data_IF_560217036906
#
_entry.id   IF_560217036906
#
_cell.length_a   1.000
_cell.length_b   1.000
_cell.length_c   1.000
_cell.angle_alpha   90.00
_cell.angle_beta   90.00
_cell.angle_gamma   90.00
#
_symmetry.space_group_name_H-M   'P 1'
#
loop_
_entity.id
_entity.type
_entity.pdbx_description
1 polymer ?
#
# COMPACT_ATOMS: atom_id res chain seq x y z
N UNK A 1 0.35 15.21 19.61
CA UNK A 1 0.34 14.27 18.55
C UNK A 1 1.78 14.25 17.43
N UNK A 2 1.84 12.59 17.70
CA UNK A 2 3.27 12.18 16.83
C UNK A 2 3.14 12.69 15.73
N UNK A 3 4.36 13.10 15.20
CA UNK A 3 4.58 13.77 14.14
C UNK A 3 3.99 12.68 12.69
N UNK A 4 4.16 10.99 13.26
CA UNK A 4 4.26 9.99 12.26
C UNK A 4 2.54 10.25 11.28
N UNK A 5 2.07 10.62 11.91
CA UNK A 5 0.83 10.85 11.27
C UNK A 5 0.57 11.30 10.02
N UNK A 6 1.46 12.38 9.69
CA UNK A 6 1.96 13.06 8.45
C UNK A 6 2.47 12.59 7.47
N UNK A 7 3.65 11.37 8.00
CA UNK A 7 4.90 11.25 7.58
C UNK A 7 4.51 10.68 6.33
N UNK A 8 5.49 10.50 4.95
CA UNK A 8 4.63 9.76 3.49
C UNK A 8 5.73 8.15 3.95
N UNK A 9 6.83 7.83 4.65
CA UNK A 9 7.60 7.05 4.95
C UNK A 9 7.39 6.33 6.19
N UNK A 10 7.72 5.98 6.48
CA UNK A 10 8.58 5.42 8.08
C UNK A 10 9.59 4.05 7.85
N UNK A 11 10.44 4.08 8.08
CA UNK A 11 11.92 2.77 8.74
C UNK A 11 10.89 2.05 9.86
N UNK A 12 11.48 1.11 9.49
CA UNK A 12 10.81 -0.14 10.27
C UNK A 12 11.17 0.19 12.08
N UNK A 13 12.58 0.42 11.91
CA UNK A 13 13.44 0.50 13.36
C UNK A 13 12.46 1.81 14.04
N UNK A 14 11.59 2.29 13.10
CA UNK A 14 11.10 3.69 14.15
C UNK A 14 9.66 3.00 14.56
N UNK A 15 8.75 2.00 14.09
CA UNK A 15 7.37 1.51 14.15
C UNK A 15 7.36 0.65 15.60
N UNK A 16 6.31 1.05 16.19
CA UNK A 16 5.29 0.39 16.99
C UNK A 16 4.21 -0.28 17.09
N UNK A 17 3.95 -1.35 18.11
CA UNK A 17 2.17 -1.88 17.61
C UNK A 17 1.41 -0.29 17.64
N UNK A 18 1.43 0.39 18.77
CA UNK A 18 0.35 1.88 18.28
C UNK A 18 0.52 2.34 16.85
N UNK A 19 1.28 2.29 15.90
CA UNK A 19 1.99 2.79 14.52
C UNK A 19 0.51 2.03 13.65
N UNK A 20 -0.19 1.11 14.16
CA UNK A 20 -1.01 -0.11 12.93
C UNK A 20 -2.25 1.08 12.11
N UNK A 21 -2.31 1.79 13.03
CA UNK A 21 -3.43 2.56 11.99
C UNK A 21 -2.42 3.68 11.13
N UNK A 22 -1.14 3.89 10.92
CA UNK A 22 -0.70 4.92 10.26
C UNK A 22 -0.17 3.75 9.13
N UNK A 23 0.86 2.48 9.33
CA UNK A 23 1.32 1.52 8.96
C UNK A 23 0.71 0.04 8.74
N UNK A 24 -0.20 0.22 9.24
CA UNK A 24 -0.72 -1.33 9.00
C UNK A 24 -0.70 -2.24 10.36
N UNK A 25 -0.65 -3.36 10.24
CA UNK A 25 -0.66 -4.88 11.38
C UNK A 25 0.89 -4.91 11.08
N UNK A 26 1.04 -5.92 9.85
CA UNK A 26 2.26 -6.26 9.22
C UNK A 26 3.91 -5.54 9.82
N UNK A 27 3.17 -3.99 9.12
CA UNK A 27 4.40 -3.19 9.58
C UNK A 27 5.12 -3.05 10.77
N UNK A 28 3.90 -2.71 11.59
CA UNK A 28 3.66 -2.36 12.88
C UNK A 28 4.83 -3.40 13.78
N UNK A 29 4.35 -4.75 13.35
CA UNK A 29 4.62 -6.36 14.06
C UNK A 29 6.23 -6.42 13.70
N UNK A 30 6.89 -5.71 12.07
CA UNK A 30 8.31 -5.86 12.12
C UNK A 30 8.97 -4.68 12.78
N UNK A 31 8.28 -3.94 13.39
CA UNK A 31 8.88 -2.84 14.22
C UNK A 31 9.17 -3.19 15.64
N UNK A 32 8.36 -3.87 15.77
CA UNK A 32 8.29 -4.52 17.62
C UNK A 32 9.39 -5.97 17.35
N UNK A 33 9.41 -6.58 16.77
CA UNK A 33 10.34 -7.58 16.07
C UNK A 33 11.91 -7.28 16.22
N UNK A 34 11.84 -6.28 15.31
CA UNK A 34 13.44 -5.08 15.49
C UNK A 34 13.43 -4.38 17.41
N UNK A 35 12.65 -4.30 17.56
CA UNK A 35 13.13 -3.71 19.39
C UNK A 35 13.01 -5.36 20.06
N UNK A 36 12.55 -5.85 19.87
CA UNK A 36 12.69 -7.11 20.72
C UNK A 36 14.39 -7.72 20.36
N UNK A 37 15.26 -7.28 19.31
CA UNK A 37 16.53 -7.63 18.74
C UNK A 37 16.10 -9.22 17.66
N UNK A 38 14.69 -9.59 16.94
CA UNK A 38 15.20 -10.07 15.99
C UNK A 38 15.56 -9.60 14.69
N UNK A 39 16.11 -10.38 14.00
CA UNK A 39 17.03 -9.83 12.60
C UNK A 39 15.65 -9.85 11.52
N UNK A 40 15.38 -8.83 11.70
CA UNK A 40 14.13 -8.52 10.48
C UNK A 40 15.13 -7.50 9.53
N UNK A 41 15.47 -7.59 8.09
CA UNK A 41 15.98 -7.19 6.95
C UNK A 41 15.39 -5.14 7.56
N UNK A 42 16.15 -4.65 6.76
CA UNK A 42 16.10 -2.83 7.01
C UNK A 42 15.16 -2.94 5.67
N UNK A 43 14.19 -2.03 5.78
CA UNK A 43 12.73 -1.67 5.14
C UNK A 43 12.05 -0.66 5.95
N UNK A 44 11.29 -0.13 5.04
CA UNK A 44 10.41 0.75 5.25
C UNK A 44 8.31 0.71 4.92
N UNK A 45 8.01 1.20 5.09
CA UNK A 45 6.73 1.44 4.85
C UNK A 45 6.14 2.67 4.27
N UNK A 46 5.63 2.40 3.32
CA UNK A 46 4.40 4.01 2.53
C UNK A 46 3.65 3.38 3.57
N UNK A 47 3.31 5.27 4.05
CA UNK A 47 1.67 4.96 5.02
C UNK A 47 0.83 5.19 4.83
N UNK A 48 -0.67 5.11 5.45
CA UNK A 48 -1.92 5.47 5.05
C UNK A 48 -1.86 6.92 4.33
N UNK A 49 -1.39 7.31 5.21
CA UNK A 49 -1.39 9.37 5.00
C UNK A 49 -1.03 8.95 3.09
N UNK A 50 -0.67 8.25 2.96
CA UNK A 50 0.02 8.54 1.70
C UNK A 50 -0.70 8.50 0.72
N UNK A 51 -1.15 7.06 0.88
CA UNK A 51 -2.11 6.64 0.16
C UNK A 51 -3.42 6.89 -0.12
N UNK A 52 -3.95 7.93 1.47
CA UNK A 52 -5.07 8.68 1.46
C UNK A 52 -5.05 10.39 0.24
N UNK A 53 -3.42 10.51 0.59
CA UNK A 53 -3.38 11.63 -0.34
C UNK A 53 -2.87 11.06 -1.91
N UNK A 54 -2.41 10.41 -2.52
CA UNK A 54 -2.73 9.58 -3.66
C UNK A 54 -4.53 9.57 -4.22
N UNK A 55 -5.27 8.71 -3.43
CA UNK A 55 -6.42 8.94 -3.47
C UNK A 55 -7.20 10.12 -3.63
N UNK A 56 -6.87 10.97 -2.87
CA UNK A 56 -7.35 12.28 -3.27
C UNK A 56 -7.30 13.59 -3.69
N UNK A 57 -5.64 13.78 -4.17
CA UNK A 57 -5.17 14.73 -4.71
C UNK A 57 -5.50 14.27 -6.28
N UNK A 58 -5.74 12.95 -6.58
CA UNK A 58 -5.45 12.17 -7.97
C UNK A 58 -7.20 12.14 -8.04
N UNK A 59 -7.86 12.84 -7.40
CA UNK A 59 -9.60 12.49 -7.49
C UNK A 59 -9.98 10.67 -7.96
N UNK A 60 -9.50 9.75 -7.01
CA UNK A 60 -9.82 8.48 -7.54
C UNK A 60 -10.73 7.94 -7.02
N UNK A 61 -11.15 8.32 -5.84
CA UNK A 61 -12.22 8.13 -5.29
C UNK A 61 -13.55 8.25 -6.03
N UNK A 62 -13.79 10.01 -6.41
CA UNK A 62 -14.69 10.18 -7.25
C UNK A 62 -14.80 9.45 -8.53
N UNK A 63 -13.63 8.78 -9.33
CA UNK A 63 -13.80 8.21 -10.33
C UNK A 63 -14.10 6.36 -10.02
N UNK A 64 -13.99 5.76 -8.99
CA UNK A 64 -13.92 4.78 -8.40
C UNK A 64 -15.36 4.99 -8.32
N UNK A 65 -16.28 5.70 -7.27
CA UNK A 65 -17.80 5.66 -7.22
C UNK A 65 -18.45 5.72 -8.74
N UNK A 66 -17.97 6.41 -9.43
CA UNK A 66 -18.31 6.67 -10.89
C UNK A 66 -18.26 4.71 -11.76
N UNK A 67 -17.08 4.43 -11.59
CA UNK A 67 -17.26 3.14 -12.37
C UNK A 67 -18.07 2.29 -11.74
N UNK A 68 -18.04 2.06 -10.02
CA UNK A 68 -19.16 1.42 -9.49
C UNK A 68 -20.32 1.58 -10.06
N UNK A 69 -21.00 2.94 -9.85
CA UNK A 69 -22.07 3.23 -10.35
C UNK A 69 -22.70 2.72 -11.71
N UNK A 70 -21.39 2.76 -12.70
CA UNK A 70 -22.07 2.62 -14.16
C UNK A 70 -21.91 1.32 -14.33
N UNK A 71 -20.71 0.47 -13.78
CA UNK A 71 -20.65 -1.01 -13.88
C UNK A 71 -21.35 -1.67 -13.02
N UNK A 72 -21.82 -1.48 -11.86
CA UNK A 72 -22.82 -2.82 -10.88
C UNK A 72 -23.78 -1.96 -11.00
N UNK A 73 -25.08 -2.89 -11.69
CA UNK A 73 -26.62 -2.07 -12.33
C UNK A 73 -27.36 -2.97 -11.71
N UNK A 74 -26.63 -4.15 -11.58
CA UNK A 74 -27.58 -5.36 -10.56
C UNK A 74 -26.75 -5.89 -9.47
N UNK A 75 -26.99 -5.58 -8.58
CA UNK A 75 -25.96 -5.80 -6.97
C UNK A 75 -25.90 -7.62 -6.67
N UNK A 76 -26.99 -8.24 -7.91
CA UNK A 76 -26.83 -10.04 -7.40
C UNK A 76 -25.82 -10.58 -8.70
N UNK A 77 -25.08 -9.30 -8.97
CA UNK A 77 -24.25 -9.95 -10.37
C UNK A 77 -22.89 -10.26 -9.95
N UNK A 78 -22.37 -11.17 -10.09
CA UNK A 78 -20.78 -11.38 -9.74
C UNK A 78 -20.09 -10.89 -10.83
N UNK A 79 -20.27 -10.67 -11.81
CA UNK A 79 -20.00 -10.16 -12.95
C UNK A 79 -19.61 -8.74 -13.28
N UNK A 80 -20.06 -8.05 -12.74
CA UNK A 80 -19.94 -6.81 -12.55
C UNK A 80 -19.09 -6.22 -11.60
N UNK A 81 -18.69 -7.12 -10.87
CA UNK A 81 -18.00 -6.67 -9.54
C UNK A 81 -16.72 -7.07 -9.94
N UNK A 82 -16.51 -8.34 -10.96
CA UNK A 82 -15.30 -8.44 -11.38
C UNK A 82 -14.85 -7.28 -12.41
N UNK A 83 -15.77 -6.71 -12.87
CA UNK A 83 -15.76 -5.53 -14.31
C UNK A 83 -15.37 -4.40 -13.36
N UNK A 84 -16.32 -3.90 -12.72
CA UNK A 84 -16.11 -2.77 -12.14
C UNK A 84 -14.31 -2.68 -10.88
N UNK A 85 -13.68 -4.04 -10.29
CA UNK A 85 -12.57 -4.16 -9.79
C UNK A 85 -11.04 -3.68 -10.68
N UNK A 86 -11.98 -4.59 -12.55
CA UNK A 86 -10.73 -4.46 -13.22
C UNK A 86 -10.61 -2.94 -13.58
N UNK A 87 -11.46 -2.50 -14.16
CA UNK A 87 -11.65 -0.75 -14.26
C UNK A 87 -10.54 -0.08 -13.19
N UNK A 88 -10.93 -0.36 -12.02
CA UNK A 88 -10.90 0.16 -10.80
C UNK A 88 -9.09 0.23 -10.93
N UNK A 89 -8.95 -1.02 -11.05
CA UNK A 89 -7.31 -1.47 -10.53
C UNK A 89 -6.04 -0.43 -11.64
N UNK A 90 -6.80 -0.81 -13.16
CA UNK A 90 -6.52 -0.17 -14.57
C UNK A 90 -6.65 1.63 -14.13
N UNK A 91 -7.70 2.18 -13.54
CA UNK A 91 -7.64 3.52 -13.21
C UNK A 91 -6.36 3.84 -12.62
N UNK A 92 -6.08 3.13 -11.23
CA UNK A 92 -5.05 3.50 -10.54
C UNK A 92 -3.91 3.30 -10.91
N UNK A 93 -3.14 2.69 -11.79
CA UNK A 93 -2.42 1.94 -12.14
C UNK A 93 -1.65 2.31 -13.09
N UNK A 94 -2.66 3.40 -13.83
CA UNK A 94 -2.47 4.00 -15.10
C UNK A 94 -2.48 5.98 -14.18
N UNK A 95 -2.96 6.09 -13.08
CA UNK A 95 -2.88 7.31 -12.29
C UNK A 95 -1.55 7.39 -11.73
N UNK A 96 -0.18 8.56 -12.23
CA UNK A 96 0.58 8.97 -11.32
C UNK A 96 0.69 9.12 -9.89
N UNK A 97 1.73 8.88 -9.43
CA UNK A 97 1.44 9.20 -7.83
C UNK A 97 2.25 10.73 -7.62
N UNK A 98 1.33 11.17 -6.82
CA UNK A 98 1.98 12.46 -6.46
C UNK A 98 3.63 12.84 -5.82
N UNK A 99 3.95 13.95 -6.42
CA UNK A 99 5.25 14.45 -6.84
C UNK A 99 6.51 13.73 -5.31
N UNK A 100 5.26 14.43 -4.21
CA UNK A 100 6.36 14.46 -3.28
C UNK A 100 6.13 13.15 -2.51
N UNK A 101 5.11 12.07 -2.64
CA UNK A 101 5.23 10.74 -2.21
C UNK A 101 6.51 9.85 -3.16
N UNK A 102 5.96 10.15 -4.41
CA UNK A 102 7.31 9.66 -5.23
C UNK A 102 8.63 9.81 -4.78
N UNK A 103 9.03 11.18 -4.60
CA UNK A 103 10.58 11.31 -4.31
C UNK A 103 10.31 11.03 -2.86
N UNK A 104 9.84 11.22 -1.81
CA UNK A 104 10.21 10.31 -0.44
C UNK A 104 10.28 8.39 -0.42
N UNK A 105 9.76 7.83 -1.65
CA UNK A 105 9.71 6.74 -1.74
C UNK A 105 11.58 6.29 -2.48
N UNK A 106 11.33 7.49 -3.35
CA UNK A 106 13.03 7.40 -4.16
C UNK A 106 14.22 7.37 -3.31
N UNK A 107 13.80 8.88 -2.55
CA UNK A 107 15.31 8.42 -1.10
C UNK A 107 15.46 8.03 -0.24
N UNK A 108 14.24 7.25 0.08
CA UNK A 108 14.17 5.86 1.25
C UNK A 108 14.78 4.75 0.56
N UNK A 109 14.55 4.49 -1.04
CA UNK A 109 14.98 3.12 -1.64
C UNK A 109 16.64 3.49 -1.84
N UNK A 110 17.10 4.67 -2.26
CA UNK A 110 18.53 5.44 -2.05
C UNK A 110 18.82 5.23 -1.04
N UNK A 111 18.70 5.50 0.38
CA UNK A 111 18.89 4.82 1.28
C UNK A 111 19.37 3.77 1.80
N UNK A 112 18.13 2.72 1.45
CA UNK A 112 18.08 1.23 1.96
C UNK A 112 19.23 0.67 1.19
N UNK A 113 19.63 1.45 -0.26
CA UNK A 113 20.85 0.90 -1.47
C UNK A 113 21.82 1.11 -0.44
N UNK A 114 22.42 2.01 0.11
CA UNK A 114 23.44 2.62 1.16
C UNK A 114 23.71 1.48 2.19
N UNK A 115 22.37 1.64 3.14
CA UNK A 115 22.62 0.11 4.35
C UNK A 115 22.83 -0.82 3.79
N UNK A 116 22.96 -1.50 2.43
CA UNK A 116 23.29 -2.42 1.85
C UNK A 116 24.52 -2.59 1.26
N UNK A 117 24.93 -0.99 0.84
CA UNK A 117 26.43 -1.46 0.38
C UNK A 117 25.91 -1.38 -1.30
N UNK A 118 24.44 -1.51 -1.72
CA UNK A 118 24.02 -1.63 -3.45
C UNK A 118 24.04 -0.67 -3.83
N UNK A 119 24.26 -1.14 -5.29
CA UNK A 119 23.50 -0.12 -6.28
C UNK A 119 22.00 0.01 -6.67
N UNK A 120 21.42 -1.35 -6.82
CA UNK A 120 20.13 -1.81 -6.91
C UNK A 120 19.92 -2.84 -5.84
N UNK A 121 19.40 -2.41 -4.83
CA UNK A 121 18.65 -3.65 -3.61
C UNK A 121 17.75 -4.49 -4.15
N UNK A 122 17.60 -6.07 -4.53
CA UNK A 122 16.39 -6.47 -4.44
C UNK A 122 15.43 -6.30 -3.32
N UNK A 123 14.31 -5.97 -3.63
CA UNK A 123 13.20 -5.91 -2.35
C UNK A 123 11.62 -6.77 -2.13
N UNK A 124 10.89 -7.02 -1.13
CA UNK A 124 9.51 -7.33 -2.20
C UNK A 124 8.72 -6.62 -1.06
N UNK A 125 7.41 -6.04 -1.84
CA UNK A 125 7.08 -5.03 -2.02
C UNK A 125 5.59 -5.72 -1.25
N UNK A 126 4.92 -5.24 -0.33
CA UNK A 126 3.86 -6.18 0.14
C UNK A 126 2.58 -5.16 0.71
N UNK A 127 1.09 -5.03 0.44
CA UNK A 127 0.39 -4.80 1.17
C UNK A 127 0.77 -4.83 2.91
N UNK A 128 -0.17 -4.11 3.81
CA UNK A 128 -0.37 -4.16 4.88
C UNK A 128 -1.45 -3.18 5.14
N UNK A 129 -2.34 -3.39 5.44
CA UNK A 129 -3.86 -3.01 5.62
C UNK A 129 -3.76 -2.60 6.81
N UNK A 130 -4.89 -1.53 7.38
CA UNK A 130 -4.85 -0.98 8.20
C UNK A 130 -6.38 -1.74 9.58
N UNK A 131 -6.93 -2.14 8.97
CA UNK A 131 -8.38 -2.71 9.06
C UNK A 131 -8.23 -4.84 9.06
N UNK A 132 -6.74 -5.32 9.03
CA UNK A 132 -6.70 -6.30 8.41
C UNK A 132 -7.09 -7.50 9.25
N UNK A 133 -7.29 -7.33 10.86
CA UNK A 133 -7.39 -7.77 11.94
C UNK A 133 -9.07 -7.38 12.40
N UNK A 134 -9.65 -6.97 11.60
CA UNK A 134 -11.16 -6.78 12.18
C UNK A 134 -12.00 -7.64 11.80
N UNK A 135 -12.89 -8.53 13.01
CA UNK A 135 -13.58 -9.63 12.97
C UNK A 135 -14.58 -9.69 11.34
N UNK A 136 -14.91 -8.78 11.11
CA UNK A 136 -15.61 -8.56 10.14
C UNK A 136 -15.42 -8.07 8.78
N UNK A 137 -13.92 -8.03 8.81
CA UNK A 137 -13.30 -7.86 7.82
C UNK A 137 -12.14 -8.70 6.84
N UNK A 138 -12.56 -10.31 7.09
CA UNK A 138 -11.59 -11.02 6.95
C UNK A 138 -10.51 -10.88 5.20
N UNK A 139 -10.07 -10.22 5.12
CA UNK A 139 -8.97 -9.34 3.89
C UNK A 139 -7.73 -10.85 3.91
N UNK A 140 -7.53 -11.52 4.74
CA UNK A 140 -6.96 -12.59 5.30
C UNK A 140 -6.43 -13.30 3.94
N UNK A 141 -4.78 -13.28 3.13
CA UNK A 141 -4.61 -13.59 1.81
C UNK A 141 -5.14 -13.21 0.31
N UNK A 142 -5.82 -12.07 0.24
CA UNK A 142 -6.39 -11.48 -0.59
C UNK A 142 -5.46 -9.75 -0.98
N UNK A 143 -4.11 -10.34 -0.32
CA UNK A 143 -2.90 -8.66 -0.73
C UNK A 143 -2.11 -9.88 -1.41
N UNK A 144 -2.15 -8.42 -2.32
CA UNK A 144 -0.56 -8.90 -3.42
C UNK A 144 0.71 -8.81 -2.69
N UNK A 145 1.94 -9.84 -2.72
CA UNK A 145 3.24 -9.39 -2.77
C UNK A 145 4.05 -9.59 -4.03
N UNK A 146 4.89 -8.79 -4.00
CA UNK A 146 5.91 -8.64 -5.47
C UNK A 146 7.28 -9.07 -5.23
N UNK A 147 7.82 -10.00 -5.67
CA UNK A 147 8.83 -10.05 -5.20
C UNK A 147 10.16 -10.05 -6.39
N UNK A 148 11.36 -9.82 -5.54
CA UNK A 148 12.31 -9.49 -6.94
C UNK A 148 12.28 -8.07 -7.56
N UNK A 149 11.71 -6.87 -6.44
CA UNK A 149 11.36 -6.05 -7.21
C UNK A 149 12.71 -4.72 -7.12
N UNK A 150 13.06 -4.67 -8.23
CA UNK A 150 14.67 -3.95 -8.06
C UNK A 150 14.54 -2.61 -8.88
N UNK A 151 15.15 -1.54 -8.64
CA UNK A 151 15.14 -0.12 -9.12
C UNK A 151 13.92 0.48 -8.31
N UNK A 152 13.96 2.12 -8.37
CA UNK A 152 12.94 2.75 -7.50
C UNK A 152 11.89 3.07 -8.59
N UNK A 153 12.06 3.24 -10.23
CA UNK A 153 10.17 2.78 -11.07
C UNK A 153 9.57 1.91 -10.61
N UNK A 154 10.40 0.65 -11.00
CA UNK A 154 9.59 -1.10 -10.15
C UNK A 154 8.66 -0.82 -9.22
N UNK A 155 9.63 -0.02 -8.15
CA UNK A 155 9.06 0.08 -6.79
C UNK A 155 8.06 0.53 -6.23
N UNK A 156 8.18 2.05 -7.27
CA UNK A 156 7.10 2.89 -7.59
C UNK A 156 5.38 2.05 -7.95
N UNK A 157 6.15 1.35 -8.77
CA UNK A 157 4.86 0.61 -9.73
C UNK A 157 4.11 -0.01 -8.85
N UNK A 158 4.93 -1.09 -8.15
CA UNK A 158 4.71 -1.88 -7.28
C UNK A 158 3.68 -1.48 -6.02
N UNK A 159 4.16 -0.33 -5.39
CA UNK A 159 3.50 0.31 -4.94
C UNK A 159 2.17 0.68 -4.60
N UNK A 160 1.87 1.28 -6.23
CA UNK A 160 0.39 1.82 -6.87
C UNK A 160 -0.37 0.10 -7.25
N UNK A 161 0.23 -0.56 -7.17
CA UNK A 161 0.08 -2.10 -7.76
C UNK A 161 -0.61 -3.10 -6.29
N UNK A 162 0.27 -2.38 -4.84
CA UNK A 162 -0.56 -3.05 -3.99
C UNK A 162 -1.61 -2.34 -3.58
N UNK A 163 -1.61 -1.01 -3.72
CA UNK A 163 -2.70 -0.16 -3.41
C UNK A 163 -3.77 -0.58 -4.28
N UNK A 164 -3.88 -0.78 -5.54
CA UNK A 164 -4.92 -1.03 -6.50
C UNK A 164 -5.63 -2.48 -6.12
N UNK A 165 -4.63 -3.69 -4.96
CA UNK A 165 -5.24 -4.96 -4.98
C UNK A 165 -6.04 -4.83 -3.81
N UNK A 166 -6.29 -3.96 -3.04
CA UNK A 166 -7.47 -3.56 -1.97
C UNK A 166 -8.69 -3.55 -2.86
N UNK A 167 -8.88 -3.01 -4.32
CA UNK A 167 -10.18 -3.28 -4.96
C UNK A 167 -10.66 -4.40 -5.13
N UNK A 168 -10.80 -5.54 -4.89
CA UNK A 168 -11.05 -7.01 -5.36
C UNK A 168 -12.37 -6.79 -5.20
N UNK A 169 -12.97 -7.85 -6.21
CA UNK A 169 -14.52 -7.80 -6.35
C UNK A 169 -15.40 -8.05 -5.01
N UNK A 170 -15.04 -8.64 -4.14
CA UNK A 170 -15.50 -8.91 -2.72
C UNK A 170 -15.61 -7.49 -2.32
N UNK A 171 -14.46 -6.81 -2.33
CA UNK A 171 -14.41 -5.58 -1.13
C UNK A 171 -15.09 -4.33 -1.96
N UNK A 172 -15.52 -4.79 -3.07
CA UNK A 172 -16.78 -3.60 -3.76
C UNK A 172 -17.81 -3.96 -3.09
N UNK A 173 -18.12 -5.21 -2.92
CA UNK A 173 -19.39 -5.75 -3.18
C UNK A 173 -19.58 -5.31 -1.23
N UNK A 174 -18.82 -5.63 -0.29
CA UNK A 174 -19.13 -5.08 1.00
C UNK A 174 -19.26 -3.78 1.20
#
# INVERSE_FOLDING_TARGET
MSGKETELVLWFDKLRNTDVSIVGGKNASLGEMIHAGLPVPFGFAVTAHSYERYIVEKKISEQIYRIISETVTNPNDPQQYDAASKRIRELMEKTSMPEDIETAIRRSYAELNKRFALKDTFVAVRSSATAEDLPDASFAGQQETYLNVKGADDLIEKVIKCWSSLFTPRAIFY
#
